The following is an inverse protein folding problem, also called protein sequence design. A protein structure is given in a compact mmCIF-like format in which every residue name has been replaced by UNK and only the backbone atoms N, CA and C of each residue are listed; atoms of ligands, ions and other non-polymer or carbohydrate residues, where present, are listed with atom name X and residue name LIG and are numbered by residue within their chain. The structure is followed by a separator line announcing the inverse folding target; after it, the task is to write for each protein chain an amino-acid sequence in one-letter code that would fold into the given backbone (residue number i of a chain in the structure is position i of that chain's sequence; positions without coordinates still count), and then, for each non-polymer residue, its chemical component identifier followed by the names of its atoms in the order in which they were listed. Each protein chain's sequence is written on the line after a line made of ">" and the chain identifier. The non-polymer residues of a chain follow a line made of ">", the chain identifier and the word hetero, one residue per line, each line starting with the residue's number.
data_IF_908023522772
#
_entry.id   IF_908023522772
#
_cell.length_a   1.000
_cell.length_b   1.000
_cell.length_c   1.000
_cell.angle_alpha   90.00
_cell.angle_beta   90.00
_cell.angle_gamma   90.00
#
_symmetry.space_group_name_H-M   'P 1'
#
loop_
_entity.id
_entity.type
_entity.pdbx_description
1 polymer ?
#
# COMPACT_ATOMS: atom_id res chain seq x y z
N UNK A 1 -33.27 -0.75 -3.48
CA UNK A 1 -33.05 -2.24 -4.38
C UNK A 1 -31.26 -2.29 -4.48
N UNK A 2 -30.54 -3.43 -4.22
CA UNK A 2 -29.17 -3.55 -4.49
C UNK A 2 -29.33 -3.65 -6.20
N UNK A 3 -28.30 -2.75 -6.51
CA UNK A 3 -27.68 -2.96 -7.97
C UNK A 3 -28.06 -4.49 -8.37
N UNK A 4 -28.47 -4.84 -9.38
CA UNK A 4 -28.06 -6.22 -10.34
C UNK A 4 -26.85 -6.59 -10.96
N UNK A 5 -26.04 -5.49 -10.99
CA UNK A 5 -24.66 -5.68 -11.57
C UNK A 5 -23.21 -6.15 -10.39
N UNK A 6 -21.95 -6.49 -10.24
CA UNK A 6 -21.27 -6.76 -9.63
C UNK A 6 -20.02 -5.82 -10.72
N UNK A 7 -19.59 -4.62 -9.38
CA UNK A 7 -18.35 -4.68 -9.90
C UNK A 7 -16.73 -4.85 -9.41
N UNK A 8 -16.36 -5.02 -10.42
CA UNK A 8 -14.78 -5.81 -10.63
C UNK A 8 -13.85 -4.35 -10.40
N UNK A 9 -13.12 -4.45 -8.95
CA UNK A 9 -12.28 -2.75 -9.20
C UNK A 9 -10.87 -3.38 -8.90
N UNK A 10 -9.98 -3.68 -9.70
CA UNK A 10 -8.73 -4.00 -9.92
C UNK A 10 -7.76 -2.98 -9.07
N UNK A 11 -6.92 -4.35 -7.89
CA UNK A 11 -6.00 -3.49 -7.46
C UNK A 11 -4.87 -3.98 -7.25
N UNK A 12 -3.52 -4.03 -7.16
CA UNK A 12 -2.03 -4.08 -7.37
C UNK A 12 -2.18 -4.18 -5.20
N UNK A 13 -1.55 -5.50 -5.17
CA UNK A 13 -1.33 -5.83 -3.73
C UNK A 13 0.19 -6.57 -3.83
N UNK A 14 0.66 -5.93 -2.62
CA UNK A 14 2.62 -6.58 -2.70
C UNK A 14 2.78 -7.16 -1.25
N UNK A 15 3.17 -8.20 -0.87
CA UNK A 15 3.58 -8.39 0.44
C UNK A 15 4.75 -8.99 0.42
N UNK A 16 5.23 -8.05 1.54
CA UNK A 16 6.62 -8.56 1.99
C UNK A 16 6.63 -9.18 3.74
N UNK A 17 6.45 -10.12 4.15
CA UNK A 17 6.62 -10.32 5.28
C UNK A 17 7.26 -10.15 6.28
N UNK A 18 8.39 -9.55 5.87
CA UNK A 18 9.11 -9.10 7.02
C UNK A 18 8.61 -7.34 7.53
N UNK A 19 7.91 -6.59 6.25
CA UNK A 19 7.40 -5.33 6.46
C UNK A 19 5.95 -5.22 7.16
N UNK A 20 5.22 -6.45 7.19
CA UNK A 20 3.54 -6.89 7.59
C UNK A 20 3.91 -7.38 8.86
N UNK A 21 5.26 -8.15 9.69
CA UNK A 21 5.58 -8.49 10.54
C UNK A 21 5.98 -7.54 11.57
N UNK A 22 6.86 -6.18 10.92
CA UNK A 22 7.42 -5.89 11.65
C UNK A 22 5.99 -4.98 12.11
N UNK A 23 4.78 -4.56 11.03
CA UNK A 23 3.58 -3.51 11.47
C UNK A 23 2.93 -3.92 12.00
N UNK A 24 2.68 -5.69 11.95
CA UNK A 24 1.58 -6.50 13.28
C UNK A 24 2.12 -6.11 14.22
N UNK A 25 3.53 -6.36 15.10
CA UNK A 25 3.77 -6.15 16.18
C UNK A 25 3.10 -4.74 17.10
N UNK A 26 3.42 -3.57 15.95
CA UNK A 26 2.93 -2.62 16.38
C UNK A 26 1.24 -2.17 16.54
N UNK A 27 0.77 -2.70 15.62
CA UNK A 27 -0.41 -2.22 14.86
C UNK A 27 -1.75 -2.97 16.04
N UNK A 28 -2.56 -2.28 16.22
CA UNK A 28 -3.88 -2.73 17.03
C UNK A 28 -4.47 -3.83 16.70
N UNK A 29 -4.70 -4.25 15.15
CA UNK A 29 -5.11 -5.42 15.20
C UNK A 29 -5.33 -6.41 15.37
N UNK A 30 -6.08 -7.09 16.06
CA UNK A 30 -5.94 -8.63 16.17
C UNK A 30 -4.99 -9.29 15.39
N UNK A 31 -4.63 -10.98 15.63
CA UNK A 31 -3.95 -11.21 14.72
C UNK A 31 -4.80 -12.00 13.77
N UNK A 32 -6.27 -12.44 14.14
CA UNK A 32 -7.08 -13.08 12.64
C UNK A 32 -6.87 -11.98 11.76
N UNK A 33 -6.74 -10.96 11.84
CA UNK A 33 -7.12 -9.56 10.92
C UNK A 33 -5.80 -9.14 9.96
N UNK A 34 -4.29 -9.97 10.55
CA UNK A 34 -3.03 -9.59 10.19
C UNK A 34 -3.08 -9.99 8.22
N UNK A 35 -3.87 -11.38 8.07
CA UNK A 35 -3.35 -11.92 7.07
C UNK A 35 -3.97 -11.50 5.68
N UNK A 36 -5.28 -10.73 6.05
CA UNK A 36 -6.20 -9.96 5.31
C UNK A 36 -6.45 -8.77 5.03
N UNK A 37 -4.97 -7.90 5.36
CA UNK A 37 -4.55 -6.56 5.81
C UNK A 37 -3.72 -6.17 4.84
N UNK A 38 -3.74 -6.26 3.70
CA UNK A 38 -2.10 -5.99 2.93
C UNK A 38 -1.46 -4.26 3.06
N UNK A 39 -0.22 -4.32 3.27
CA UNK A 39 0.46 -3.10 4.09
C UNK A 39 0.87 -2.76 2.88
N UNK A 40 1.02 -2.88 1.47
CA UNK A 40 1.14 -2.45 0.12
C UNK A 40 0.56 -2.76 -0.66
N UNK A 41 -0.09 -1.83 -1.22
CA UNK A 41 -1.22 -1.75 -2.46
C UNK A 41 -1.68 -0.27 -2.80
N UNK A 42 -2.20 -0.26 -4.08
CA UNK A 42 -2.75 0.25 -4.72
C UNK A 42 -3.79 0.42 -5.65
N UNK A 43 -4.81 1.10 -5.68
CA UNK A 43 -5.64 0.63 -7.30
C UNK A 43 -5.19 1.26 -8.22
N UNK A 44 -5.39 -0.03 -9.41
CA UNK A 44 -4.99 0.18 -10.49
C UNK A 44 -5.47 2.00 -11.51
N UNK A 45 -6.47 2.30 -11.01
CA UNK A 45 -6.88 3.67 -11.10
C UNK A 45 -5.75 4.76 -10.68
N UNK A 46 -4.90 4.37 -9.31
CA UNK A 46 -3.94 5.52 -8.82
C UNK A 46 -2.86 5.72 -9.81
N UNK A 47 -2.29 4.23 -9.85
CA UNK A 47 -1.44 3.52 -10.26
C UNK A 47 -1.17 4.54 -11.79
N UNK A 48 -1.92 4.24 -12.59
CA UNK A 48 -1.60 4.60 -14.24
C UNK A 48 -2.59 6.07 -13.89
N UNK A 49 -3.13 6.86 -13.54
CA UNK A 49 -3.43 7.75 -13.59
C UNK A 49 -3.78 8.65 -14.87
N UNK A 50 -4.17 8.10 -15.80
CA UNK A 50 -4.32 8.01 -17.18
C UNK A 50 -5.75 8.92 -17.37
N UNK A 51 -6.21 9.41 -16.34
CA UNK A 51 -7.87 9.27 -16.66
C UNK A 51 -9.49 8.11 -17.14
N UNK A 52 -8.38 6.51 -17.69
CA UNK A 52 -9.26 6.02 -17.75
C UNK A 52 -9.52 5.00 -16.58
N UNK A 53 -11.11 4.84 -16.51
CA UNK A 53 -11.84 4.01 -15.65
C UNK A 53 -10.93 2.88 -15.62
N UNK A 54 -10.77 2.07 -14.56
CA UNK A 54 -10.26 0.44 -14.44
C UNK A 54 -10.94 -0.59 -14.00
N UNK A 55 -11.95 0.41 -13.26
CA UNK A 55 -13.46 -0.49 -12.77
C UNK A 55 -14.22 -1.14 -14.14
N UNK A 56 -14.44 -2.19 -13.67
CA UNK A 56 -15.14 -3.25 -14.37
C UNK A 56 -17.14 -3.64 -14.31
N UNK A 57 -18.12 -3.21 -15.12
CA UNK A 57 -19.11 -3.77 -14.46
C UNK A 57 -19.53 -5.61 -14.90
N UNK A 58 -19.90 -6.15 -14.37
CA UNK A 58 -20.33 -7.25 -15.02
C UNK A 58 -21.84 -7.52 -14.39
N UNK A 59 -22.65 -7.40 -15.37
CA UNK A 59 -24.06 -6.45 -15.10
C UNK A 59 -25.07 -8.51 -15.67
N UNK A 60 -24.20 -8.90 -16.65
CA UNK A 60 -24.96 -10.08 -17.93
C UNK A 60 -23.91 -10.84 -18.02
N UNK A 61 -24.62 -12.16 -18.66
CA UNK A 61 -23.59 -13.15 -18.67
C UNK A 61 -22.54 -13.07 -20.27
N UNK A 62 -23.40 -11.87 -20.68
CA UNK A 62 -21.99 -11.55 -21.80
C UNK A 62 -20.88 -10.47 -21.49
N UNK A 63 -21.31 -9.88 -20.47
CA UNK A 63 -19.76 -9.03 -19.85
C UNK A 63 -18.66 -10.39 -19.92
N UNK A 64 -18.64 -11.44 -18.88
CA UNK A 64 -17.68 -12.05 -19.05
C UNK A 64 -16.53 -12.11 -19.24
N UNK A 65 -17.04 -12.43 -20.58
CA UNK A 65 -15.41 -12.40 -21.88
C UNK A 65 -14.94 -11.39 -21.54
N UNK A 66 -15.90 -10.24 -21.50
CA UNK A 66 -15.03 -9.23 -21.68
C UNK A 66 -14.03 -8.58 -20.63
N UNK A 67 -15.02 -8.84 -19.51
CA UNK A 67 -14.06 -8.70 -18.18
C UNK A 67 -13.17 -9.60 -17.98
N UNK A 68 -13.06 -10.78 -18.47
CA UNK A 68 -12.10 -11.45 -17.99
C UNK A 68 -10.67 -11.44 -19.01
N UNK A 69 -11.00 -11.02 -20.10
CA UNK A 69 -10.03 -10.39 -21.13
C UNK A 69 -9.46 -9.11 -20.73
N UNK A 70 -10.00 -8.43 -20.34
CA UNK A 70 -9.32 -6.93 -20.15
C UNK A 70 -9.18 -7.29 -18.62
N UNK A 71 -9.20 -8.11 -17.28
CA UNK A 71 -8.77 -8.80 -16.36
C UNK A 71 -7.03 -9.00 -16.91
N UNK A 72 -7.00 -9.97 -18.03
CA UNK A 72 -6.13 -10.72 -18.07
C UNK A 72 -4.91 -10.03 -18.73
N UNK A 73 -5.19 -8.99 -19.35
CA UNK A 73 -4.63 -8.01 -20.19
C UNK A 73 -4.28 -7.02 -19.33
N UNK A 74 -4.86 -6.70 -18.05
CA UNK A 74 -3.92 -5.88 -16.55
C UNK A 74 -3.45 -6.74 -16.32
N UNK A 75 -3.39 -8.01 -16.28
CA UNK A 75 -2.51 -8.77 -15.44
C UNK A 75 -1.14 -8.99 -16.13
N UNK A 76 -1.40 -9.36 -17.51
CA UNK A 76 0.10 -9.07 -18.15
C UNK A 76 0.56 -8.05 -18.21
N UNK A 77 0.00 -6.82 -18.78
CA UNK A 77 0.73 -5.59 -18.84
C UNK A 77 1.09 -4.79 -17.95
N UNK A 78 0.01 -4.55 -16.91
CA UNK A 78 0.34 -4.02 -15.50
C UNK A 78 1.21 -4.21 -14.39
N UNK A 79 0.28 -5.70 -14.01
CA UNK A 79 0.69 -6.07 -12.52
C UNK A 79 1.80 -7.06 -12.89
N UNK A 80 2.29 -7.44 -13.69
CA UNK A 80 3.60 -8.12 -13.80
C UNK A 80 4.42 -7.23 -14.11
N UNK A 81 4.62 -6.15 -14.77
CA UNK A 81 5.67 -5.21 -14.57
C UNK A 81 5.76 -4.52 -13.17
N UNK A 82 4.64 -4.06 -12.33
CA UNK A 82 4.37 -3.45 -11.10
C UNK A 82 5.07 -4.45 -9.93
N UNK A 83 5.09 -5.37 -10.42
CA UNK A 83 5.29 -6.70 -8.86
C UNK A 83 7.29 -6.35 -9.72
N UNK A 84 7.35 -6.77 -10.81
CA UNK A 84 8.77 -6.66 -10.81
C UNK A 84 9.86 -6.19 -10.15
N UNK A 85 9.34 -4.17 -11.00
CA UNK A 85 9.92 -3.46 -10.29
C UNK A 85 9.66 -3.21 -8.67
N UNK A 86 8.88 -3.52 -8.07
CA UNK A 86 8.89 -3.37 -6.69
C UNK A 86 9.05 -4.28 -6.08
N UNK A 87 9.42 -5.50 -6.25
CA UNK A 87 9.90 -6.94 -5.57
C UNK A 87 11.28 -6.43 -5.04
N UNK A 88 12.06 -5.58 -5.01
CA UNK A 88 12.89 -5.22 -3.87
C UNK A 88 12.84 -4.29 -2.89
N UNK A 89 12.95 -4.14 -1.82
CA UNK A 89 12.62 -3.55 -0.93
C UNK A 89 13.40 -2.33 -0.86
N UNK A 90 14.39 -1.66 -1.68
CA UNK A 90 15.00 -0.23 -1.99
C UNK A 90 14.05 0.32 -2.74
N UNK A 91 13.75 -0.37 -3.96
CA UNK A 91 12.31 0.18 -4.65
C UNK A 91 11.15 0.26 -4.28
N UNK A 92 10.86 -0.20 -3.03
CA UNK A 92 9.58 -0.08 -2.45
C UNK A 92 10.41 1.33 -1.48
N UNK A 93 11.34 1.37 -0.78
CA UNK A 93 11.98 2.80 0.03
C UNK A 93 11.89 3.61 -0.93
N UNK A 94 12.50 4.16 -2.07
CA UNK A 94 12.61 4.97 -2.86
C UNK A 94 11.20 5.53 -3.23
N UNK A 95 10.22 4.96 -3.27
CA UNK A 95 8.98 5.08 -4.13
C UNK A 95 8.11 5.53 -2.62
N UNK A 96 8.44 4.72 -1.55
CA UNK A 96 7.20 5.20 -0.51
C UNK A 96 8.27 6.95 0.32
N UNK A 97 9.32 6.82 0.25
CA UNK A 97 9.84 8.00 0.46
C UNK A 97 10.30 9.09 0.03
N UNK A 98 9.63 9.14 -0.97
CA UNK A 98 9.82 10.19 -2.19
C UNK A 98 9.74 11.42 -1.99
N UNK A 99 10.80 12.44 -2.04
CA UNK A 99 10.59 13.34 -1.45
C UNK A 99 9.31 14.35 -2.47
N UNK A 100 9.67 14.48 -3.69
CA UNK A 100 9.60 15.65 -4.85
C UNK A 100 7.88 15.17 -5.13
N UNK A 101 7.16 14.23 -4.85
CA UNK A 101 5.89 14.11 -5.33
C UNK A 101 5.21 12.87 -4.03
N UNK A 102 3.47 13.02 -4.42
CA UNK A 102 3.11 12.03 -2.73
C UNK A 102 3.78 10.56 -3.40
N UNK A 103 3.66 9.58 -2.50
CA UNK A 103 4.03 8.01 -2.94
C UNK A 103 2.54 7.41 -3.90
N UNK A 104 3.11 6.90 -4.48
CA UNK A 104 2.08 6.17 -5.28
C UNK A 104 1.36 5.12 -3.73
N UNK A 105 2.04 4.46 -2.85
CA UNK A 105 1.53 3.33 -2.71
C UNK A 105 1.09 4.08 -0.94
N UNK A 106 0.03 3.16 -0.49
CA UNK A 106 -0.72 3.38 0.58
C UNK A 106 -1.73 4.52 0.52
N UNK A 107 -2.72 4.72 1.64
CA UNK A 107 -3.76 5.62 1.99
C UNK A 107 -3.03 6.70 3.10
N UNK A 108 -3.07 7.82 3.48
CA UNK A 108 -2.49 8.78 4.29
C UNK A 108 -2.09 8.32 5.44
N UNK A 109 -3.57 7.03 6.06
CA UNK A 109 -3.62 6.68 7.21
C UNK A 109 -1.70 5.63 7.29
N UNK A 110 -0.85 4.92 6.11
CA UNK A 110 -0.33 4.19 6.60
C UNK A 110 1.35 4.20 6.23
N UNK A 111 1.29 5.15 5.12
CA UNK A 111 2.29 6.15 4.64
C UNK A 111 3.69 5.56 5.11
N UNK A 112 3.44 6.74 6.40
CA UNK A 112 4.64 7.03 7.30
C UNK A 112 4.83 5.46 8.02
N UNK A 113 3.97 4.14 8.78
CA UNK A 113 3.97 3.12 8.67
C UNK A 113 5.04 2.21 7.83
N UNK A 114 4.99 2.41 7.08
CA UNK A 114 5.30 1.43 5.83
C UNK A 114 6.51 2.24 5.51
N UNK A 115 7.03 3.64 5.20
CA UNK A 115 8.05 3.95 5.05
C UNK A 115 8.99 4.13 5.84
N UNK A 116 8.80 4.44 7.45
CA UNK A 116 9.63 4.25 8.84
C UNK A 116 10.35 2.57 8.20
N UNK A 117 9.57 1.78 8.10
CA UNK A 117 9.77 0.21 7.89
C UNK A 117 10.74 0.05 6.75
N UNK A 118 10.48 0.44 6.24
CA UNK A 118 11.38 0.32 4.53
C UNK A 118 12.73 1.03 4.61
N UNK A 119 12.74 2.18 5.06
CA UNK A 119 14.39 3.12 5.35
C UNK A 119 15.14 2.13 6.25
N UNK A 120 14.27 1.55 7.49
CA UNK A 120 14.97 0.83 8.53
C UNK A 120 15.82 -0.19 7.73
N UNK A 121 14.60 -1.10 7.12
CA UNK A 121 15.15 -2.00 6.35
C UNK A 121 16.40 -2.31 5.31
N UNK A 122 16.67 -1.39 5.08
CA UNK A 122 17.49 -0.77 3.58
C UNK A 122 18.82 -0.12 4.11
N UNK A 123 18.20 0.40 5.45
CA UNK A 123 19.47 1.18 6.40
C UNK A 123 19.63 2.71 5.02
N UNK A 124 18.46 3.02 4.94
CA UNK A 124 18.40 4.41 4.31
C UNK A 124 18.67 5.04 4.91
N UNK A 125 19.92 6.18 4.35
CA UNK A 125 20.86 7.17 5.01
C UNK A 125 20.07 8.37 5.83
N UNK A 126 18.81 8.35 5.48
CA UNK A 126 17.62 9.58 5.92
C UNK A 126 16.75 9.04 6.76
N UNK A 127 17.36 7.63 7.64
CA UNK A 127 15.89 7.14 8.36
C UNK A 127 15.70 8.09 9.70
N UNK A 128 16.66 9.19 10.24
CA UNK A 128 16.33 9.76 11.07
C UNK A 128 15.54 10.76 10.88
N UNK A 129 16.20 11.77 9.99
CA UNK A 129 14.93 12.59 9.06
C UNK A 129 13.79 12.03 8.82
N UNK A 130 13.40 10.98 8.35
CA UNK A 130 12.37 10.26 7.79
C UNK A 130 11.49 9.75 9.47
N UNK A 131 12.10 9.83 10.13
CA UNK A 131 11.57 9.45 11.42
C UNK A 131 10.90 10.68 12.01
N UNK A 132 11.21 11.50 11.90
CA UNK A 132 10.57 13.14 12.68
C UNK A 132 9.78 14.01 11.89
N UNK A 133 9.86 13.39 10.36
CA UNK A 133 9.01 13.75 9.34
C UNK A 133 7.61 12.94 9.40
N UNK A 134 7.42 11.66 9.95
CA UNK A 134 6.29 10.67 9.94
C UNK A 134 5.75 11.46 11.48
N UNK A 135 6.59 11.50 12.10
CA UNK A 135 6.16 12.08 13.70
C UNK A 135 5.60 13.19 13.76
N UNK A 136 5.99 14.46 13.05
CA UNK A 136 5.10 15.38 12.77
C UNK A 136 3.64 15.46 12.09
N UNK A 137 4.38 14.22 11.10
CA UNK A 137 2.84 14.31 10.38
C UNK A 137 1.75 13.32 11.10
N UNK A 138 1.79 12.23 11.61
CA UNK A 138 0.97 11.92 12.23
C UNK A 138 0.67 12.70 13.79
N UNK A 139 1.19 13.27 14.74
CA UNK A 139 0.69 14.51 15.60
C UNK A 139 -0.27 15.47 14.71
N UNK A 140 -0.02 15.45 13.59
CA UNK A 140 -1.16 16.46 12.72
C UNK A 140 -2.45 16.00 12.93
N UNK A 141 -2.50 14.56 11.53
CA UNK A 141 -3.13 13.84 11.32
C UNK A 141 -4.21 13.27 11.57
N UNK A 142 -5.18 13.87 11.22
CA UNK A 142 -6.15 12.91 12.85
C UNK A 142 -6.40 13.64 14.18
N UNK A 143 -5.72 14.21 14.18
CA UNK A 143 -5.68 15.17 15.64
C UNK A 143 -4.58 13.96 16.40
N UNK A 144 -3.65 13.73 15.72
CA UNK A 144 -3.01 12.12 16.77
C UNK A 144 -3.46 11.20 17.17
N UNK A 145 -4.55 10.82 16.49
CA UNK A 145 -5.48 9.64 16.65
C UNK A 145 -3.99 8.16 16.14
N UNK A 146 -3.05 8.56 15.69
CA UNK A 146 -2.59 7.24 14.85
C UNK A 146 -0.89 7.58 14.89
N UNK A 147 -0.83 8.50 16.20
CA UNK A 147 0.54 8.67 16.37
C UNK A 147 1.12 7.66 17.17
N UNK A 148 0.33 6.87 18.27
CA UNK A 148 0.72 6.02 18.81
C UNK A 148 0.98 4.65 18.43
N UNK A 149 0.43 4.28 17.05
CA UNK A 149 0.83 3.19 16.31
C UNK A 149 2.17 3.52 16.21
N UNK A 150 2.26 4.61 15.30
CA UNK A 150 3.70 4.95 14.56
C UNK A 150 4.78 5.09 15.74
N UNK A 151 4.49 5.40 16.43
CA UNK A 151 5.07 5.25 17.85
C UNK A 151 6.12 3.79 18.43
N UNK A 152 4.72 2.84 18.37
CA UNK A 152 4.69 1.55 18.44
C UNK A 152 6.10 0.98 17.35
N UNK A 153 5.57 1.03 16.00
CA UNK A 153 6.52 0.57 14.77
C UNK A 153 7.56 1.30 15.36
N UNK A 154 7.84 2.54 15.23
CA UNK A 154 9.76 3.02 16.07
C UNK A 154 10.03 2.41 17.09
N UNK A 155 9.31 2.12 17.54
CA UNK A 155 9.85 1.38 19.53
C UNK A 155 10.46 0.05 18.99
N UNK A 156 9.46 -0.23 17.73
CA UNK A 156 9.78 -2.26 17.15
C UNK A 156 11.35 -1.82 16.50
N UNK A 157 10.92 -1.21 15.49
CA UNK A 157 12.38 -0.62 14.54
C UNK A 157 13.32 -0.80 15.29
N UNK A 158 14.16 0.11 16.72
CA UNK A 158 14.96 0.03 17.78
C UNK A 158 15.35 -1.24 18.15
N UNK A 159 14.50 -2.39 18.36
CA UNK A 159 14.98 -3.53 18.63
C UNK A 159 15.36 -4.63 17.47
N UNK A 160 15.82 -3.96 16.03
CA UNK A 160 16.10 -4.70 15.03
C UNK A 160 17.31 -4.00 14.49
#
# INVERSE_FOLDING_TARGET
>A
MRSESWEINPVMLLRKNVVEDIYHKASYYEVKYHKTTPTIGIALENFNNDGNPYRLQLARQEDITFCHNRLAGLFQNVAIPFFEKYDRLDELDKEVNIISRKSLFSGLKYEGNLGIILAKLVDNPNYYKLEEKYREYYQQFSNGFYLSEYEGVVKILKSI
#
